data_IF_222778742169
#
_entry.id   IF_222778742169
#
_cell.length_a   1.000
_cell.length_b   1.000
_cell.length_c   1.000
_cell.angle_alpha   90.00
_cell.angle_beta   90.00
_cell.angle_gamma   90.00
#
_symmetry.space_group_name_H-M   'P 1'
#
loop_
_entity.id
_entity.type
_entity.pdbx_description
1 polymer ?
#
# COMPACT_ATOMS: atom_id res chain seq x y z
N UNK A 1 -67.46 35.59 52.20
CA UNK A 1 -66.35 35.65 52.89
C UNK A 1 -65.08 35.46 51.68
N UNK A 2 -64.04 36.16 50.99
CA UNK A 2 -62.88 36.17 51.06
C UNK A 2 -62.29 37.27 50.76
N UNK A 3 -61.11 37.88 51.48
CA UNK A 3 -60.47 39.17 50.95
C UNK A 3 -60.01 39.57 49.79
N UNK A 4 -59.68 40.09 49.24
CA UNK A 4 -59.60 41.07 48.09
C UNK A 4 -57.74 41.72 48.89
N UNK A 5 -56.63 40.76 48.50
CA UNK A 5 -55.67 41.58 49.08
C UNK A 5 -55.26 42.90 47.66
N UNK A 6 -54.95 43.45 47.38
CA UNK A 6 -54.38 44.86 46.49
C UNK A 6 -52.81 44.77 47.10
N UNK A 7 -52.39 44.55 45.53
CA UNK A 7 -50.59 44.77 45.85
C UNK A 7 -50.21 46.05 44.96
N UNK A 8 -49.26 46.92 45.31
CA UNK A 8 -49.61 47.82 44.65
C UNK A 8 -47.44 47.85 43.89
N UNK A 9 -47.70 47.45 42.61
CA UNK A 9 -46.56 47.25 41.88
C UNK A 9 -45.75 48.74 41.91
N UNK A 10 -44.23 48.46 42.60
CA UNK A 10 -43.79 49.86 41.88
C UNK A 10 -42.92 49.79 41.15
N UNK A 11 -42.77 50.64 40.06
CA UNK A 11 -42.63 50.52 38.59
C UNK A 11 -41.25 51.03 38.54
N UNK A 12 -39.98 50.67 39.06
CA UNK A 12 -38.30 50.58 39.24
C UNK A 12 -37.85 50.30 37.49
N UNK A 13 -37.83 51.77 36.47
CA UNK A 13 -36.90 51.72 35.62
C UNK A 13 -35.74 52.30 35.60
N UNK A 14 -34.73 50.36 35.71
CA UNK A 14 -33.26 50.03 35.55
C UNK A 14 -33.27 50.53 34.24
N UNK A 15 -32.39 52.01 34.05
CA UNK A 15 -31.26 51.76 32.77
C UNK A 15 -30.28 51.21 32.72
N UNK A 16 -30.48 49.96 31.84
CA UNK A 16 -29.60 49.38 31.82
C UNK A 16 -28.53 49.56 30.84
N UNK A 17 -26.92 50.02 30.87
CA UNK A 17 -26.27 50.90 30.49
C UNK A 17 -25.19 49.33 29.82
N UNK A 18 -25.40 49.01 28.30
CA UNK A 18 -24.78 48.15 28.06
C UNK A 18 -23.25 48.73 27.71
N UNK A 19 -22.75 47.99 28.77
CA UNK A 19 -20.69 47.81 28.60
C UNK A 19 -20.75 46.89 27.48
N UNK A 20 -20.30 47.60 26.12
CA UNK A 20 -19.80 46.22 25.94
C UNK A 20 -18.32 45.95 25.84
N UNK A 21 -18.38 44.69 26.51
CA UNK A 21 -17.10 44.23 26.65
C UNK A 21 -15.93 43.64 25.78
N UNK A 22 -15.18 44.49 25.13
CA UNK A 22 -14.34 43.72 23.95
C UNK A 22 -13.33 42.28 24.42
N UNK A 23 -14.21 41.55 24.58
CA UNK A 23 -13.59 40.35 25.15
C UNK A 23 -12.74 40.07 24.18
N UNK A 24 -11.23 40.49 23.95
CA UNK A 24 -10.32 39.86 22.83
C UNK A 24 -10.29 38.18 23.34
N UNK A 25 -10.26 37.65 22.49
CA UNK A 25 -10.64 36.06 22.26
C UNK A 25 -9.40 35.71 23.82
N UNK A 26 -9.57 34.65 24.05
CA UNK A 26 -8.30 34.40 24.84
C UNK A 26 -7.62 33.65 24.53
N UNK A 27 -6.61 34.11 24.52
CA UNK A 27 -5.64 32.89 24.11
C UNK A 27 -5.54 31.71 24.84
N UNK A 28 -6.17 30.17 24.38
CA UNK A 28 -5.35 29.20 25.11
C UNK A 28 -4.39 29.15 25.00
N UNK A 29 -3.55 28.88 26.06
CA UNK A 29 -2.25 28.73 26.54
C UNK A 29 -2.29 27.09 26.49
N UNK A 30 -2.49 26.10 25.83
CA UNK A 30 -2.60 24.75 25.29
C UNK A 30 -1.20 24.49 26.25
N UNK A 31 -1.39 23.60 28.04
CA UNK A 31 -0.10 23.02 28.00
C UNK A 31 0.20 21.47 27.58
N UNK A 32 -0.37 21.24 26.33
CA UNK A 32 -0.30 19.44 25.81
C UNK A 32 1.06 19.68 25.58
N UNK A 33 1.53 18.37 25.21
CA UNK A 33 2.23 17.83 23.95
C UNK A 33 2.24 18.25 22.97
N UNK A 34 3.01 18.73 22.08
CA UNK A 34 3.21 19.33 20.70
C UNK A 34 2.79 18.44 19.39
N UNK A 35 3.02 16.80 19.78
CA UNK A 35 2.26 15.87 18.89
C UNK A 35 0.74 16.12 19.04
N UNK A 36 0.12 16.47 20.32
CA UNK A 36 -1.19 16.49 20.61
C UNK A 36 -2.02 17.60 19.63
N UNK A 37 -1.17 18.79 19.84
CA UNK A 37 -1.92 19.98 19.09
C UNK A 37 -1.53 19.51 17.81
N UNK A 38 -0.73 19.04 17.50
CA UNK A 38 -0.69 18.60 15.54
C UNK A 38 -1.96 17.58 15.19
N UNK A 39 -1.70 16.72 16.41
CA UNK A 39 -3.03 15.70 16.10
C UNK A 39 -4.45 15.77 15.80
N UNK A 40 -4.31 17.27 16.81
CA UNK A 40 -6.03 18.05 16.64
C UNK A 40 -6.38 18.55 15.67
N UNK A 41 -5.16 19.87 15.25
CA UNK A 41 -5.60 20.38 14.45
C UNK A 41 -4.98 20.72 13.01
N UNK A 42 -4.19 19.90 13.07
CA UNK A 42 -3.21 19.58 11.57
C UNK A 42 -3.65 18.58 10.96
N UNK A 43 -3.70 17.83 11.57
CA UNK A 43 -4.06 15.76 11.57
C UNK A 43 -4.91 15.62 9.99
N UNK A 44 -5.68 16.19 10.16
CA UNK A 44 -6.96 16.56 9.61
C UNK A 44 -6.98 16.68 8.07
N UNK A 45 -6.03 17.67 7.63
CA UNK A 45 -5.31 18.23 6.42
C UNK A 45 -4.20 17.54 6.01
N UNK A 46 -3.02 17.49 6.89
CA UNK A 46 -1.73 17.17 6.78
C UNK A 46 -1.13 15.71 7.16
N UNK A 47 -1.78 14.76 7.08
CA UNK A 47 -2.08 13.13 8.12
C UNK A 47 -1.97 13.15 9.27
N UNK A 48 -2.30 12.00 9.80
CA UNK A 48 -1.63 11.64 11.32
C UNK A 48 -0.04 11.83 11.76
N UNK A 49 0.90 11.46 10.71
CA UNK A 49 1.63 11.21 10.91
C UNK A 49 2.61 12.71 10.39
N UNK A 50 3.41 12.80 11.34
CA UNK A 50 4.30 14.79 11.09
C UNK A 50 5.51 14.50 9.77
N UNK A 51 5.79 13.58 9.82
CA UNK A 51 6.63 12.54 8.89
C UNK A 51 6.11 13.06 7.11
N UNK A 52 4.96 12.96 6.99
CA UNK A 52 4.05 13.48 5.81
C UNK A 52 4.98 14.68 4.92
N UNK A 53 5.25 15.58 5.80
CA UNK A 53 6.13 16.86 5.18
C UNK A 53 6.96 16.43 4.43
N UNK A 54 7.78 15.41 4.75
CA UNK A 54 8.88 14.92 3.81
C UNK A 54 8.60 14.78 2.17
N UNK A 55 7.23 14.19 1.93
CA UNK A 55 7.01 14.09 0.45
C UNK A 55 6.23 15.37 0.34
N UNK A 56 5.91 16.52 0.80
CA UNK A 56 5.38 17.75 0.53
C UNK A 56 6.43 18.52 -0.66
N UNK A 57 6.16 19.18 -1.46
CA UNK A 57 6.87 20.05 -1.85
C UNK A 57 7.05 21.61 -1.74
N UNK A 58 7.87 22.19 -0.94
CA UNK A 58 7.01 23.24 -0.13
C UNK A 58 7.52 24.56 -1.06
N UNK A 59 6.04 25.21 -1.09
CA UNK A 59 5.83 26.60 -1.57
C UNK A 59 6.08 27.93 -1.12
N UNK A 60 6.21 28.00 0.12
CA UNK A 60 6.25 28.94 0.88
C UNK A 60 7.62 29.17 2.13
N UNK A 61 8.63 28.44 1.66
CA UNK A 61 9.81 27.85 2.44
C UNK A 61 9.40 26.46 3.24
N UNK A 62 10.52 26.19 4.47
CA UNK A 62 10.57 25.28 5.20
C UNK A 62 11.60 25.17 6.45
N UNK A 63 12.14 26.73 6.51
CA UNK A 63 12.85 27.41 7.52
C UNK A 63 11.74 27.68 8.63
N UNK A 64 12.69 27.79 9.95
CA UNK A 64 11.83 27.76 11.00
C UNK A 64 11.02 29.03 11.00
N UNK A 65 11.54 30.00 10.58
CA UNK A 65 10.58 31.32 10.34
C UNK A 65 9.12 31.23 9.40
N UNK A 66 9.53 31.08 8.44
CA UNK A 66 8.56 30.73 7.01
C UNK A 66 7.64 29.57 7.75
N UNK A 67 8.01 28.31 8.20
CA UNK A 67 7.43 28.02 9.06
C UNK A 67 6.22 28.38 9.81
N UNK A 68 6.67 28.83 10.61
CA UNK A 68 5.99 29.85 11.80
C UNK A 68 5.33 30.68 11.18
N UNK A 69 5.60 31.68 9.94
CA UNK A 69 5.00 32.13 9.15
C UNK A 69 3.74 31.83 8.70
N UNK A 70 4.01 30.63 8.13
CA UNK A 70 2.90 29.62 7.42
C UNK A 70 2.13 29.55 8.19
N UNK A 71 1.90 28.65 9.26
CA UNK A 71 1.01 28.09 10.48
C UNK A 71 0.77 29.79 11.29
N UNK A 72 1.06 30.73 11.24
CA UNK A 72 0.53 32.07 12.12
C UNK A 72 -0.82 32.42 11.43
N UNK A 73 -0.23 32.69 9.45
CA UNK A 73 -1.12 33.27 8.57
C UNK A 73 -2.09 32.41 8.21
N UNK A 74 -1.26 30.92 7.82
CA UNK A 74 -2.94 30.32 6.95
C UNK A 74 -2.46 30.92 5.26
N UNK A 75 -2.87 29.42 4.55
CA UNK A 75 -3.15 29.84 3.34
C UNK A 75 -4.78 29.74 2.94
N UNK A 76 -5.91 30.54 3.11
CA UNK A 76 -7.03 30.18 3.11
C UNK A 76 -7.32 29.87 1.59
N UNK A 77 -6.99 30.64 0.50
CA UNK A 77 -7.06 30.27 -0.66
C UNK A 77 -6.79 29.08 -1.22
N UNK A 78 -5.86 28.21 -0.41
CA UNK A 78 -5.64 26.64 -0.23
C UNK A 78 -6.03 25.78 0.43
N UNK A 79 -7.22 26.13 1.17
CA UNK A 79 -7.65 25.54 2.89
C UNK A 79 -6.98 25.36 3.81
N UNK A 80 -5.72 26.01 4.07
CA UNK A 80 -4.97 26.17 5.00
C UNK A 80 -5.14 27.65 6.06
N UNK A 81 -6.10 27.57 7.05
CA UNK A 81 -7.02 28.14 8.25
C UNK A 81 -5.83 28.92 8.58
N UNK A 82 -5.86 30.21 8.81
CA UNK A 82 -4.96 31.10 9.71
C UNK A 82 -5.06 30.24 11.44
N UNK A 83 -4.33 30.48 11.82
CA UNK A 83 -3.89 30.14 13.62
C UNK A 83 -3.69 31.13 14.27
N UNK A 84 -3.48 32.50 13.88
CA UNK A 84 -3.05 33.17 14.59
C UNK A 84 -4.57 33.65 15.69
N UNK A 85 -3.75 33.58 16.72
CA UNK A 85 -5.17 33.73 17.62
C UNK A 85 -5.92 32.72 18.35
N UNK A 86 -6.01 31.42 17.61
CA UNK A 86 -6.14 30.22 18.15
C UNK A 86 -4.97 29.56 18.73
N UNK A 87 -4.26 29.30 18.24
CA UNK A 87 -2.46 28.74 18.74
C UNK A 87 -1.58 29.89 19.17
N UNK A 88 -1.05 29.70 20.68
CA UNK A 88 -0.17 30.72 21.10
C UNK A 88 0.62 30.71 20.14
N UNK A 89 1.72 31.82 20.16
CA UNK A 89 3.07 31.96 19.06
C UNK A 89 3.97 30.77 19.89
N UNK A 90 4.02 30.18 21.06
CA UNK A 90 4.89 29.05 21.64
C UNK A 90 4.01 27.73 21.13
N UNK A 91 3.33 27.62 20.99
CA UNK A 91 2.62 26.33 20.35
C UNK A 91 3.07 26.57 18.56
N UNK A 92 2.80 27.35 18.28
CA UNK A 92 3.51 27.43 16.60
C UNK A 92 4.61 27.05 16.51
N UNK A 93 5.56 28.09 17.73
CA UNK A 93 6.89 28.15 17.11
C UNK A 93 7.45 26.88 17.44
N UNK A 94 6.85 25.83 18.65
CA UNK A 94 6.84 24.28 18.92
C UNK A 94 6.45 23.26 17.83
N UNK A 95 5.08 23.82 16.90
CA UNK A 95 4.48 23.25 15.54
C UNK A 95 5.67 22.92 14.80
N UNK A 96 6.25 24.31 14.42
CA UNK A 96 7.02 24.45 13.57
C UNK A 96 8.55 23.76 13.77
N UNK A 97 8.83 23.53 15.19
CA UNK A 97 10.38 22.93 15.56
C UNK A 97 9.96 21.57 15.62
N UNK A 98 8.66 20.77 15.48
CA UNK A 98 7.96 19.54 15.71
C UNK A 98 8.24 18.79 14.19
N UNK A 99 7.99 19.86 13.10
CA UNK A 99 7.78 19.94 11.76
C UNK A 99 9.27 19.29 11.37
N UNK A 100 10.14 20.31 11.66
CA UNK A 100 11.64 20.64 11.14
C UNK A 100 12.44 19.52 11.41
N UNK A 101 12.70 18.56 13.07
CA UNK A 101 13.13 17.72 13.91
C UNK A 101 12.37 16.55 12.63
N UNK A 102 11.19 16.49 12.05
CA UNK A 102 10.65 15.28 11.60
C UNK A 102 11.07 15.23 10.19
N UNK A 103 11.37 16.25 9.85
CA UNK A 103 12.20 16.84 8.57
C UNK A 103 13.26 16.07 8.29
N UNK A 104 14.45 16.44 9.38
CA UNK A 104 15.96 16.20 9.39
C UNK A 104 15.76 14.57 10.23
N UNK A 105 14.89 13.80 10.68
CA UNK A 105 14.56 12.35 10.40
C UNK A 105 14.48 11.25 9.28
N UNK A 106 14.30 12.42 8.12
CA UNK A 106 14.07 11.50 6.74
C UNK A 106 15.69 11.74 6.44
N UNK A 107 16.89 12.03 7.07
CA UNK A 107 18.05 11.09 6.88
C UNK A 107 18.09 10.20 7.28
N UNK A 108 17.48 9.56 8.72
CA UNK A 108 17.17 8.43 8.75
C UNK A 108 16.67 7.23 7.84
N UNK A 109 16.09 7.62 6.83
CA UNK A 109 15.56 6.53 5.53
C UNK A 109 16.47 7.20 4.46
N UNK A 110 17.36 7.68 4.45
CA UNK A 110 18.14 8.02 3.39
C UNK A 110 19.48 6.71 3.56
N UNK A 111 18.86 5.43 3.38
CA UNK A 111 19.92 4.47 3.58
C UNK A 111 20.91 3.99 2.10
N UNK A 112 21.68 5.31 2.21
CA UNK A 112 22.49 5.12 0.78
C UNK A 112 23.98 3.86 1.25
N UNK A 113 23.66 3.77 3.05
CA UNK A 113 25.52 2.86 3.08
C UNK A 113 24.64 1.18 3.11
N UNK A 114 25.27 0.38 2.23
CA UNK A 114 25.47 -1.04 2.32
C UNK A 114 25.07 -1.28 4.01
N UNK A 115 24.79 -2.85 4.42
CA UNK A 115 24.56 -2.71 5.76
C UNK A 115 25.78 -3.97 6.07
N UNK A 116 26.93 -3.24 7.20
CA UNK A 116 28.16 -3.48 7.41
C UNK A 116 27.94 -5.35 8.04
N UNK A 117 26.69 -6.04 8.22
CA UNK A 117 26.54 -7.26 8.62
C UNK A 117 25.33 -7.65 7.67
N UNK A 118 25.01 -8.94 7.76
CA UNK A 118 23.76 -10.25 7.23
C UNK A 118 23.38 -10.40 8.68
N UNK A 119 23.16 -9.34 9.93
CA UNK A 119 22.80 -9.76 10.80
C UNK A 119 21.89 -8.91 11.20
N UNK A 120 20.53 -8.95 11.37
CA UNK A 120 19.85 -7.91 11.41
C UNK A 120 18.70 -7.94 12.75
N UNK A 121 19.36 -6.97 14.22
CA UNK A 121 18.47 -7.29 15.35
C UNK A 121 16.78 -6.28 15.11
N UNK A 122 15.56 -7.40 15.79
CA UNK A 122 14.29 -7.21 15.81
C UNK A 122 14.06 -7.43 16.92
N UNK A 123 12.52 -6.76 17.16
CA UNK A 123 12.37 -7.33 18.54
C UNK A 123 11.42 -8.41 18.72
N UNK A 124 12.11 -9.13 19.85
CA UNK A 124 11.62 -10.47 20.15
C UNK A 124 12.92 -11.35 19.47
N UNK A 125 13.30 -11.32 18.01
CA UNK A 125 13.97 -12.25 16.93
C UNK A 125 15.21 -11.44 16.28
N UNK A 126 16.37 -11.63 16.53
CA UNK A 126 17.73 -11.88 15.83
C UNK A 126 17.47 -12.70 14.40
N UNK A 127 17.77 -11.99 13.45
CA UNK A 127 17.88 -13.43 12.05
C UNK A 127 19.01 -12.67 11.09
N UNK A 128 19.48 -13.59 10.60
CA UNK A 128 20.76 -13.64 9.29
C UNK A 128 20.17 -13.79 8.16
N UNK A 129 20.89 -13.30 7.41
CA UNK A 129 20.60 -13.10 5.45
C UNK A 129 21.30 -14.90 4.92
N UNK A 130 20.70 -15.12 4.24
CA UNK A 130 21.37 -16.37 3.56
C UNK A 130 20.60 -15.79 2.30
N UNK A 131 22.15 -16.12 1.22
CA UNK A 131 21.44 -15.56 0.08
C UNK A 131 21.42 -16.88 -1.02
N UNK A 132 19.81 -16.88 -1.25
CA UNK A 132 19.72 -18.41 -2.33
C UNK A 132 19.84 -18.12 -3.49
N UNK A 133 20.10 -16.92 -4.40
CA UNK A 133 20.14 -17.00 -5.43
C UNK A 133 20.77 -15.64 -5.47
N UNK A 134 21.41 -14.99 -7.02
CA UNK A 134 22.05 -14.12 -7.16
C UNK A 134 22.00 -13.47 -8.79
N UNK A 135 21.96 -12.03 -9.43
CA UNK A 135 22.34 -12.18 -10.52
C UNK A 135 21.17 -12.34 -11.77
N UNK A 136 20.00 -11.06 -10.82
CA UNK A 136 18.79 -10.82 -11.18
C UNK A 136 18.41 -9.64 -11.47
N UNK A 137 17.79 -9.30 -12.40
CA UNK A 137 17.61 -7.60 -12.97
C UNK A 137 16.66 -7.00 -11.10
N UNK A 138 15.34 -7.71 -11.65
CA UNK A 138 14.13 -7.56 -10.46
C UNK A 138 13.31 -8.89 -10.38
N UNK A 139 13.87 -9.94 -9.17
CA UNK A 139 13.12 -11.07 -8.66
C UNK A 139 12.00 -10.80 -7.92
N UNK A 140 11.22 -10.43 -9.17
CA UNK A 140 9.19 -10.38 -8.78
C UNK A 140 9.00 -11.16 -7.76
N UNK A 141 8.57 -12.64 -8.88
CA UNK A 141 7.95 -13.02 -7.93
C UNK A 141 8.86 -14.57 -6.85
N UNK A 142 8.59 -15.33 -6.35
CA UNK A 142 8.90 -16.38 -5.79
C UNK A 142 8.10 -17.34 -5.43
N UNK A 143 8.33 -18.34 -5.73
CA UNK A 143 7.86 -19.75 -4.78
C UNK A 143 8.61 -20.57 -4.59
N UNK A 144 8.45 -21.46 -3.57
CA UNK A 144 9.19 -22.66 -3.15
C UNK A 144 8.47 -24.06 -3.34
N UNK A 145 8.71 -24.90 -4.21
CA UNK A 145 8.53 -26.20 -4.68
C UNK A 145 8.37 -26.83 -3.39
N UNK A 146 7.66 -28.53 -3.35
CA UNK A 146 7.79 -29.19 -2.31
C UNK A 146 8.71 -29.60 -2.38
N UNK A 147 9.99 -30.20 -3.30
CA UNK A 147 11.11 -30.28 -3.48
C UNK A 147 12.11 -29.36 -2.65
N UNK A 148 11.49 -28.07 -2.15
CA UNK A 148 12.73 -27.39 -1.82
C UNK A 148 12.98 -26.24 -3.03
N UNK A 149 13.19 -26.79 -3.84
CA UNK A 149 13.82 -26.00 -4.98
C UNK A 149 12.57 -24.81 -5.36
N UNK A 150 13.17 -23.91 -5.85
CA UNK A 150 12.76 -22.50 -6.03
C UNK A 150 12.18 -22.06 -7.29
N UNK A 151 11.16 -21.41 -7.84
CA UNK A 151 10.94 -20.83 -9.06
C UNK A 151 11.36 -19.65 -8.76
N UNK A 152 11.63 -18.37 -9.18
CA UNK A 152 11.84 -16.90 -9.49
C UNK A 152 11.86 -16.55 -10.52
N UNK A 153 10.88 -15.59 -10.77
CA UNK A 153 10.67 -14.80 -12.04
C UNK A 153 11.45 -13.38 -11.56
N UNK A 154 11.95 -13.33 -13.13
CA UNK A 154 12.98 -11.84 -13.62
C UNK A 154 12.02 -10.91 -14.45
N UNK A 155 11.80 -9.54 -13.88
CA UNK A 155 10.83 -9.01 -14.66
C UNK A 155 11.14 -8.40 -16.36
N UNK A 156 12.70 -9.37 -16.49
CA UNK A 156 13.06 -9.08 -17.90
C UNK A 156 12.46 -10.42 -18.98
N UNK A 157 12.04 -10.77 -18.09
CA UNK A 157 10.69 -12.07 -18.57
C UNK A 157 11.13 -13.72 -18.30
N UNK A 158 12.24 -13.64 -17.91
CA UNK A 158 12.84 -14.72 -17.67
C UNK A 158 12.47 -15.40 -16.42
N UNK A 159 12.01 -16.68 -16.36
CA UNK A 159 11.79 -17.96 -15.23
C UNK A 159 13.09 -18.60 -15.12
N UNK A 160 13.15 -18.34 -13.44
CA UNK A 160 14.18 -19.38 -12.94
C UNK A 160 13.80 -20.85 -12.00
N UNK A 161 15.08 -21.88 -12.09
CA UNK A 161 14.48 -23.12 -11.32
C UNK A 161 16.27 -22.63 -10.74
N UNK A 162 15.76 -22.47 -9.54
CA UNK A 162 16.92 -22.65 -8.76
C UNK A 162 16.99 -23.89 -7.38
N UNK A 163 17.82 -24.79 -7.84
CA UNK A 163 17.59 -25.76 -6.78
C UNK A 163 18.34 -25.74 -5.49
N UNK A 164 18.07 -26.70 -4.72
CA UNK A 164 18.87 -26.84 -3.03
C UNK A 164 20.32 -26.52 -2.95
N UNK A 165 21.51 -26.41 -4.19
CA UNK A 165 22.70 -26.06 -4.32
C UNK A 165 23.05 -25.16 -4.69
N UNK A 166 21.94 -24.55 -4.88
CA UNK A 166 22.11 -22.52 -5.45
C UNK A 166 21.97 -22.90 -7.04
N UNK A 167 21.98 -24.05 -7.50
CA UNK A 167 22.51 -23.80 -9.31
C UNK A 167 21.12 -23.27 -9.86
N UNK A 168 21.20 -22.19 -10.68
CA UNK A 168 20.02 -21.75 -11.16
C UNK A 168 20.02 -21.65 -12.90
N UNK A 169 18.91 -22.41 -13.10
CA UNK A 169 18.69 -23.11 -14.48
C UNK A 169 17.34 -22.06 -15.33
N UNK A 170 17.56 -21.67 -16.40
CA UNK A 170 16.24 -20.73 -17.23
C UNK A 170 15.28 -21.75 -17.84
N UNK A 171 14.00 -21.37 -17.12
CA UNK A 171 12.80 -22.87 -17.52
C UNK A 171 12.68 -21.78 -19.21
N UNK A 172 12.42 -22.59 -20.54
CA UNK A 172 12.46 -21.65 -21.53
C UNK A 172 10.67 -21.96 -21.85
N UNK A 173 10.29 -21.28 -23.01
CA UNK A 173 8.95 -21.46 -23.31
C UNK A 173 7.92 -20.31 -22.64
N UNK A 174 7.80 -19.85 -21.64
CA UNK A 174 6.98 -18.68 -20.91
C UNK A 174 7.01 -17.84 -22.00
N UNK A 175 5.55 -17.27 -21.45
CA UNK A 175 4.99 -15.93 -22.06
C UNK A 175 5.79 -14.72 -22.74
N UNK A 176 5.59 -14.48 -23.98
CA UNK A 176 6.57 -13.19 -24.19
C UNK A 176 5.64 -11.57 -23.30
N UNK A 177 7.07 -11.25 -23.16
CA UNK A 177 6.20 -10.22 -22.53
C UNK A 177 7.36 -8.99 -22.77
N UNK A 178 6.77 -7.53 -22.61
CA UNK A 178 7.88 -6.73 -22.59
C UNK A 178 7.85 -5.68 -21.32
N UNK A 179 9.36 -5.89 -21.28
CA UNK A 179 9.85 -5.39 -19.65
C UNK A 179 10.34 -4.17 -20.18
N UNK A 180 8.97 -3.31 -20.19
CA UNK A 180 9.16 -1.83 -20.23
C UNK A 180 8.87 -0.77 -18.96
N UNK A 181 9.36 -0.10 -18.66
CA UNK A 181 8.72 0.76 -17.65
C UNK A 181 8.46 -0.42 -15.89
N UNK A 182 7.53 -0.76 -15.71
CA UNK A 182 7.05 -1.41 -14.31
C UNK A 182 6.53 -2.76 -14.91
N UNK A 183 6.27 -2.92 -16.17
CA UNK A 183 6.23 -4.03 -16.68
C UNK A 183 6.89 -5.37 -17.43
N UNK A 184 6.94 -6.78 -17.75
CA UNK A 184 7.82 -7.86 -17.64
C UNK A 184 6.88 -8.79 -17.44
N UNK A 185 7.88 -10.16 -16.72
CA UNK A 185 6.91 -11.32 -15.90
C UNK A 185 7.36 -11.07 -14.48
N UNK A 186 6.01 -10.95 -13.97
CA UNK A 186 5.54 -10.37 -12.87
C UNK A 186 5.82 -11.49 -11.62
N UNK A 187 4.43 -11.63 -11.01
CA UNK A 187 4.43 -12.83 -10.11
C UNK A 187 4.35 -14.25 -10.29
N UNK A 188 4.68 -14.94 -9.51
CA UNK A 188 4.45 -16.75 -9.57
C UNK A 188 3.40 -16.92 -8.43
N UNK A 189 2.41 -18.00 -8.23
CA UNK A 189 1.83 -18.78 -7.31
C UNK A 189 1.74 -20.23 -7.96
N UNK A 190 1.92 -21.16 -6.93
CA UNK A 190 1.48 -22.37 -7.19
C UNK A 190 0.12 -22.84 -6.91
N UNK A 191 -0.72 -23.50 -7.22
CA UNK A 191 -1.75 -24.02 -7.15
C UNK A 191 -1.96 -24.61 -5.72
N UNK A 192 -3.13 -24.55 -4.77
CA UNK A 192 -2.53 -24.44 -3.31
C UNK A 192 -2.64 -26.43 -3.50
N UNK A 193 -3.34 -27.22 -4.32
CA UNK A 193 -2.83 -28.62 -4.43
C UNK A 193 -1.54 -28.85 -6.18
N UNK A 194 -0.63 -27.82 -5.90
CA UNK A 194 0.29 -27.98 -6.92
C UNK A 194 1.52 -29.22 -6.38
N UNK A 195 1.54 -30.15 -5.66
CA UNK A 195 1.96 -31.86 -5.46
C UNK A 195 1.14 -32.46 -6.47
N UNK A 196 0.19 -32.24 -6.15
CA UNK A 196 -1.20 -33.12 -7.17
C UNK A 196 -1.55 -32.99 -8.18
N UNK A 197 -1.45 -31.61 -8.93
CA UNK A 197 -1.95 -30.80 -10.36
C UNK A 197 -0.36 -30.33 -11.31
N UNK A 198 0.83 -29.86 -10.66
CA UNK A 198 1.54 -29.75 -10.89
C UNK A 198 1.66 -27.84 -11.62
N UNK A 199 0.35 -27.53 -11.02
CA UNK A 199 -0.16 -26.23 -11.94
C UNK A 199 0.42 -24.70 -11.18
N UNK A 200 1.48 -24.20 -11.64
CA UNK A 200 2.23 -22.81 -11.37
C UNK A 200 1.48 -22.03 -12.69
N UNK A 201 1.04 -20.46 -11.28
CA UNK A 201 0.43 -19.20 -12.24
C UNK A 201 1.52 -18.42 -12.43
N UNK A 202 1.11 -17.31 -13.52
CA UNK A 202 1.83 -16.55 -13.66
C UNK A 202 1.17 -15.33 -13.91
N UNK A 203 1.53 -13.62 -13.18
CA UNK A 203 1.09 -12.92 -13.82
C UNK A 203 2.00 -11.89 -14.86
N UNK A 204 2.24 -11.24 -16.01
CA UNK A 204 2.70 -10.86 -16.71
C UNK A 204 2.36 -9.40 -17.43
N UNK A 205 2.92 -8.49 -17.71
CA UNK A 205 2.65 -7.79 -18.93
C UNK A 205 2.22 -8.20 -20.66
N UNK A 206 1.64 -8.08 -20.99
CA UNK A 206 1.00 -8.58 -22.43
C UNK A 206 0.82 -7.45 -22.96
N UNK A 207 1.27 -7.43 -24.53
CA UNK A 207 1.39 -6.30 -25.23
C UNK A 207 0.43 -7.08 -26.43
N UNK A 208 0.29 -6.01 -27.34
CA UNK A 208 -0.15 -6.48 -28.69
C UNK A 208 0.41 -4.76 -29.93
N UNK A 209 0.64 -4.68 -30.69
CA UNK A 209 1.25 -3.68 -31.53
C UNK A 209 0.19 -3.49 -32.72
N UNK A 210 -0.52 -1.98 -32.60
CA UNK A 210 -1.67 -1.09 -33.03
C UNK A 210 -1.02 -0.47 -33.31
N UNK A 211 -0.66 -0.35 -35.03
CA UNK A 211 0.18 0.64 -35.83
C UNK A 211 1.39 0.35 -35.38
N UNK A 212 2.04 1.52 -35.09
CA UNK A 212 3.26 2.23 -34.54
C UNK A 212 2.98 2.47 -33.16
N UNK A 213 1.87 1.71 -32.69
CA UNK A 213 1.86 1.81 -30.56
C UNK A 213 1.97 0.45 -30.12
N UNK A 214 3.13 0.17 -28.92
CA UNK A 214 2.99 -0.69 -28.49
C UNK A 214 1.47 -0.31 -27.01
N UNK A 215 0.89 -1.62 -27.11
CA UNK A 215 -0.50 -1.05 -26.33
C UNK A 215 -0.04 -2.60 -25.40
N UNK A 216 -0.26 -2.64 -23.98
CA UNK A 216 -0.06 -2.97 -23.03
C UNK A 216 -1.31 -3.17 -22.12
N UNK A 217 -1.73 -4.56 -21.51
CA UNK A 217 -1.99 -5.17 -20.28
C UNK A 217 -1.50 -6.20 -19.26
N UNK A 218 -2.75 -5.95 -18.55
CA UNK A 218 -2.25 -7.69 -17.26
C UNK A 218 -2.46 -8.95 -17.81
N UNK A 219 -1.82 -9.60 -17.73
CA UNK A 219 -2.17 -11.25 -18.55
C UNK A 219 -1.97 -12.18 -16.86
N UNK A 220 -3.02 -13.24 -16.92
CA UNK A 220 -2.77 -14.08 -16.78
C UNK A 220 -2.62 -15.42 -16.87
N UNK A 221 -1.67 -16.29 -16.70
CA UNK A 221 -1.50 -17.33 -17.16
C UNK A 221 -1.28 -18.95 -16.40
N UNK A 222 -1.36 -20.21 -16.78
CA UNK A 222 -0.65 -21.14 -15.75
C UNK A 222 -0.13 -22.20 -16.90
N UNK A 223 0.41 -22.66 -16.04
CA UNK A 223 0.93 -23.59 -17.06
C UNK A 223 1.71 -25.11 -15.84
N UNK A 224 2.63 -25.63 -16.51
CA UNK A 224 3.06 -26.46 -15.92
C UNK A 224 4.81 -26.85 -15.93
N UNK A 225 5.63 -27.14 -14.97
CA UNK A 225 7.08 -27.32 -15.75
C UNK A 225 7.69 -28.44 -15.91
N UNK A 226 8.24 -28.99 -17.15
CA UNK A 226 8.39 -30.13 -17.31
C UNK A 226 9.93 -30.56 -18.11
N UNK A 227 11.04 -30.82 -17.31
CA UNK A 227 12.05 -30.71 -18.30
C UNK A 227 13.03 -29.30 -18.59
N UNK A 228 12.76 -28.53 -17.58
CA UNK A 228 13.43 -26.71 -17.74
C UNK A 228 12.44 -26.27 -19.02
N UNK A 229 11.52 -26.64 -19.16
CA UNK A 229 10.42 -25.89 -19.79
C UNK A 229 9.08 -25.92 -19.26
N UNK A 230 8.26 -24.48 -19.60
CA UNK A 230 7.34 -24.31 -19.40
C UNK A 230 6.01 -25.24 -20.51
N UNK A 231 5.24 -25.35 -20.24
CA UNK A 231 4.36 -26.32 -21.14
C UNK A 231 2.84 -26.58 -20.78
N UNK A 232 1.78 -26.87 -21.13
CA UNK A 232 0.27 -26.73 -20.79
C UNK A 232 -0.45 -25.94 -20.81
N UNK A 233 0.57 -24.79 -21.19
CA UNK A 233 0.09 -23.17 -21.22
C UNK A 233 -1.30 -22.90 -21.50
N UNK A 234 -2.27 -22.40 -20.31
CA UNK A 234 -3.42 -21.72 -20.55
C UNK A 234 -3.30 -20.30 -20.37
N UNK A 235 -3.56 -19.42 -21.09
CA UNK A 235 -4.18 -18.23 -20.91
C UNK A 235 -5.44 -17.92 -19.78
N UNK A 236 -5.79 -17.04 -18.72
CA UNK A 236 -6.76 -17.37 -17.91
C UNK A 236 -7.37 -15.97 -17.80
N UNK A 237 -6.87 -15.02 -18.33
CA UNK A 237 -6.94 -13.26 -18.24
C UNK A 237 -6.54 -12.84 -18.94
N UNK A 238 -6.80 -11.61 -19.44
CA UNK A 238 -6.20 -10.77 -20.15
C UNK A 238 -6.98 -9.70 -19.72
N UNK A 239 -6.54 -8.45 -19.18
CA UNK A 239 -7.35 -6.89 -18.89
C UNK A 239 -7.74 -6.26 -19.33
N UNK A 240 -9.00 -5.70 -20.02
CA UNK A 240 -9.14 -5.02 -20.84
C UNK A 240 -9.46 -3.26 -20.36
N UNK A 241 -9.56 -2.22 -21.16
CA UNK A 241 -8.74 -2.50 -22.09
C UNK A 241 -7.51 -2.35 -22.41
N UNK A 242 -6.20 -2.67 -23.19
CA UNK A 242 -5.26 -2.32 -23.17
C UNK A 242 -4.78 -0.53 -23.50
N UNK A 243 -3.91 -0.30 -22.72
CA UNK A 243 -3.52 1.01 -22.47
C UNK A 243 -1.78 0.98 -23.19
N UNK A 244 -1.44 2.74 -23.73
CA UNK A 244 -0.30 2.59 -23.88
C UNK A 244 1.10 3.34 -23.01
N UNK A 245 0.55 3.07 -21.84
CA UNK A 245 1.29 3.45 -20.62
C UNK A 245 2.03 1.71 -20.14
N UNK A 246 3.24 1.82 -19.58
CA UNK A 246 4.27 1.01 -18.57
C UNK A 246 4.12 1.00 -17.68
N UNK A 247 3.08 1.12 -16.41
CA UNK A 247 3.01 1.12 -15.20
C UNK A 247 1.75 0.61 -14.48
N UNK A 248 1.63 0.42 -13.23
CA UNK A 248 0.83 0.19 -13.11
C UNK A 248 0.13 -0.89 -13.14
N UNK A 249 0.90 -2.38 -13.27
CA UNK A 249 0.07 -3.39 -13.66
C UNK A 249 -0.43 -4.03 -12.38
N UNK A 250 -0.15 -4.09 -11.38
CA UNK A 250 -0.80 -4.36 -10.02
C UNK A 250 0.01 -6.15 -9.98
N UNK A 251 -1.02 -7.12 -11.03
CA UNK A 251 -0.18 -8.43 -10.70
C UNK A 251 0.27 -9.23 -9.64
N UNK A 252 -0.20 -9.17 -8.63
CA UNK A 252 0.28 -10.28 -7.08
C UNK A 252 -0.84 -11.07 -7.39
N UNK A 253 -0.39 -12.15 -7.31
CA UNK A 253 -1.80 -13.83 -7.53
C UNK A 253 -1.76 -14.07 -5.86
N UNK A 254 -2.70 -14.40 -5.15
CA UNK A 254 -3.07 -15.49 -4.12
C UNK A 254 -3.84 -16.39 -4.68
N UNK A 255 -4.12 -17.25 -3.40
CA UNK A 255 -5.72 -18.40 -3.42
C UNK A 255 -6.12 -18.44 -2.18
N UNK A 256 -7.40 -18.07 -2.23
CA UNK A 256 -8.12 -18.20 -0.49
C UNK A 256 -8.11 -19.80 0.16
N UNK A 257 -8.72 -20.19 1.03
CA UNK A 257 -8.76 -21.36 1.27
C UNK A 257 -9.97 -22.05 0.86
N UNK A 258 -10.80 -21.66 -0.02
CA UNK A 258 -11.55 -22.43 -0.76
C UNK A 258 -11.23 -22.86 -2.36
N UNK A 259 -9.67 -22.27 -2.58
CA UNK A 259 -9.01 -22.43 -3.97
C UNK A 259 -9.44 -21.14 -5.48
N UNK A 260 -10.03 -20.36 -5.03
CA UNK A 260 -10.31 -19.42 -5.87
C UNK A 260 -9.18 -18.12 -5.80
N UNK A 261 -8.23 -18.19 -7.03
CA UNK A 261 -7.46 -17.53 -7.30
C UNK A 261 -8.00 -15.83 -7.15
N UNK A 262 -7.23 -15.15 -6.74
CA UNK A 262 -7.28 -13.73 -6.91
C UNK A 262 -6.17 -12.93 -7.27
N UNK A 263 -5.95 -12.16 -7.71
CA UNK A 263 -4.97 -11.35 -8.49
C UNK A 263 -5.35 -9.99 -8.68
N UNK A 264 -4.51 -9.11 -8.49
CA UNK A 264 -4.54 -7.51 -8.27
C UNK A 264 -4.35 -6.90 -10.22
N UNK A 265 -5.30 -6.01 -10.89
CA UNK A 265 -4.62 -5.14 -11.82
C UNK A 265 -4.53 -3.92 -11.43
N UNK A 266 -3.52 -2.96 -12.08
CA UNK A 266 -3.45 -1.66 -11.72
C UNK A 266 -4.34 -0.67 -12.76
N UNK A 267 -4.52 0.69 -11.96
CA UNK A 267 -5.26 1.51 -13.02
C UNK A 267 -4.25 1.80 -13.92
N UNK A 268 -3.28 1.35 -14.05
CA UNK A 268 -2.50 1.96 -15.92
C UNK A 268 -2.02 3.41 -16.01
N UNK A 269 -2.12 4.25 -14.95
CA UNK A 269 -1.83 5.53 -15.31
C UNK A 269 -2.98 5.94 -15.59
N UNK A 270 -3.92 5.43 -15.43
CA UNK A 270 -5.28 6.20 -15.94
C UNK A 270 -6.58 6.70 -14.92
N UNK A 271 -6.27 6.68 -13.20
CA UNK A 271 -6.74 7.25 -12.73
C UNK A 271 -7.99 8.09 -12.63
N UNK A 272 -8.22 9.09 -13.64
CA UNK A 272 -9.62 9.96 -14.11
C UNK A 272 -11.01 8.74 -14.80
N UNK A 273 -9.99 7.34 -15.04
CA UNK A 273 -10.99 6.70 -16.39
C UNK A 273 -11.16 5.49 -16.04
N UNK A 274 -10.28 4.98 -14.96
CA UNK A 274 -10.53 3.35 -15.14
C UNK A 274 -11.29 2.77 -13.69
N UNK A 275 -10.08 3.27 -12.34
CA UNK A 275 -10.66 2.93 -11.35
C UNK A 275 -11.86 2.85 -10.35
N UNK A 276 -12.65 3.88 -10.46
CA UNK A 276 -14.70 3.88 -10.34
C UNK A 276 -15.13 3.25 -11.38
N UNK A 277 -14.66 3.22 -12.75
CA UNK A 277 -15.87 2.16 -13.46
C UNK A 277 -15.40 1.16 -13.50
N UNK A 278 -16.70 0.30 -13.46
CA UNK A 278 -17.06 -1.70 -13.57
C UNK A 278 -16.71 -2.38 -14.94
N UNK A 279 -17.14 -1.13 -15.52
CA UNK A 279 -16.89 -2.09 -17.42
C UNK A 279 -15.49 -2.29 -17.62
N UNK A 280 -14.45 -2.50 -17.41
CA UNK A 280 -13.18 -2.23 -17.18
C UNK A 280 -12.68 -2.96 -16.89
N UNK A 281 -11.33 -3.47 -16.91
CA UNK A 281 -10.46 -4.71 -15.49
C UNK A 281 -9.54 -3.67 -14.67
N UNK A 282 -9.10 -2.87 -15.33
CA UNK A 282 -7.89 -1.68 -14.74
C UNK A 282 -8.23 -1.02 -13.22
N UNK A 283 -7.25 -1.75 -12.64
CA UNK A 283 -7.94 -0.64 -10.76
C UNK A 283 -8.51 -1.49 -10.28
N UNK A 284 -8.37 -2.75 -10.52
CA UNK A 284 -9.74 -3.70 -9.43
C UNK A 284 -8.28 -5.08 -8.72
N UNK A 285 -9.31 -5.69 -8.04
CA UNK A 285 -8.89 -6.97 -7.75
C UNK A 285 -10.09 -7.99 -8.06
N UNK A 286 -9.67 -9.04 -8.57
CA UNK A 286 -9.92 -9.90 -9.44
C UNK A 286 -10.61 -11.37 -8.79
N UNK A 287 -11.27 -12.13 -9.43
CA UNK A 287 -11.49 -13.37 -8.11
C UNK A 287 -12.26 -14.09 -9.50
N UNK A 288 -11.05 -15.14 -9.92
CA UNK A 288 -11.72 -16.51 -10.71
C UNK A 288 -11.14 -18.00 -10.39
N UNK A 289 -12.04 -19.02 -10.33
CA UNK A 289 -11.76 -20.14 -10.46
C UNK A 289 -10.09 -20.20 -10.77
N UNK A 290 -9.50 -21.49 -10.31
CA UNK A 290 -8.15 -21.81 -10.89
C UNK A 290 -8.19 -22.32 -12.07
N UNK A 291 -9.30 -22.44 -12.61
CA UNK A 291 -8.92 -22.57 -14.35
C UNK A 291 -9.25 -21.29 -15.10
N UNK A 292 -9.41 -20.27 -14.59
CA UNK A 292 -10.05 -19.09 -15.70
C UNK A 292 -11.45 -18.69 -14.97
N UNK A 293 -12.56 -19.44 -15.37
CA UNK A 293 -13.33 -19.44 -15.08
C UNK A 293 -14.40 -18.61 -13.91
N UNK A 294 -14.96 -18.07 -13.86
CA UNK A 294 -15.88 -17.00 -13.28
C UNK A 294 -17.22 -17.30 -12.21
N UNK A 295 -16.16 -17.55 -10.84
CA UNK A 295 -17.18 -17.93 -9.77
C UNK A 295 -18.78 -17.27 -10.03
N UNK A 296 -19.83 -18.29 -9.95
CA UNK A 296 -21.14 -17.69 -10.28
C UNK A 296 -21.61 -16.55 -8.86
N UNK A 297 -21.14 -16.44 -7.83
CA UNK A 297 -21.24 -15.66 -6.49
C UNK A 297 -20.30 -14.41 -6.58
N UNK A 298 -19.53 -13.56 -7.34
CA UNK A 298 -18.97 -13.06 -7.87
C UNK A 298 -19.86 -11.92 -7.69
N UNK A 299 -19.43 -10.43 -6.59
CA UNK A 299 -20.16 -9.31 -6.93
C UNK A 299 -21.22 -8.85 -7.96
N UNK A 300 -20.45 -9.25 -8.86
CA UNK A 300 -21.11 -8.88 -10.25
C UNK A 300 -21.72 -9.53 -11.29
N UNK A 301 -21.64 -10.81 -11.22
CA UNK A 301 -22.45 -11.60 -11.92
C UNK A 301 -23.58 -11.49 -11.89
N UNK A 302 -24.15 -11.85 -13.06
CA UNK A 302 -25.79 -11.59 -13.22
C UNK A 302 -25.85 -9.82 -13.43
N UNK A 303 -25.41 -9.17 -13.41
CA UNK A 303 -25.57 -7.82 -13.80
C UNK A 303 -25.26 -7.53 -15.53
N UNK A 304 -25.60 -5.90 -15.56
CA UNK A 304 -25.37 -5.67 -16.95
C UNK A 304 -23.48 -5.98 -17.30
N UNK A 305 -23.63 -6.73 -17.97
CA UNK A 305 -22.37 -6.98 -18.79
C UNK A 305 -21.82 -5.41 -19.30
N UNK A 306 -22.75 -4.28 -20.04
CA UNK A 306 -22.25 -3.46 -20.88
C UNK A 306 -21.57 -2.36 -19.27
N UNK A 307 -21.57 -2.45 -18.44
CA UNK A 307 -21.23 -1.85 -17.23
C UNK A 307 -20.68 -2.40 -16.28
N UNK A 308 -20.77 -3.65 -16.26
CA UNK A 308 -19.89 -4.77 -14.83
C UNK A 308 -19.40 -6.20 -15.42
N UNK A 309 -17.57 -5.85 -15.30
CA UNK A 309 -17.09 -7.41 -15.84
C UNK A 309 -17.39 -7.90 -14.52
N UNK A 310 -17.56 -9.40 -14.98
CA UNK A 310 -18.37 -10.10 -13.81
C UNK A 310 -16.85 -11.07 -13.10
N UNK A 311 -15.73 -10.80 -13.74
CA UNK A 311 -14.62 -11.37 -13.08
C UNK A 311 -14.28 -10.42 -11.92
N UNK A 312 -14.72 -8.99 -12.04
CA UNK A 312 -14.24 -7.82 -10.67
C UNK A 312 -14.86 -8.54 -9.32
N UNK A 313 -14.10 -8.73 -8.26
CA UNK A 313 -14.29 -8.36 -6.93
C UNK A 313 -14.35 -7.45 -6.11
N UNK A 314 -13.64 -6.40 -6.70
CA UNK A 314 -13.47 -5.33 -5.69
C UNK A 314 -13.01 -3.62 -6.78
N UNK A 315 -13.45 -3.02 -6.27
CA UNK A 315 -13.10 -1.89 -7.32
C UNK A 315 -12.60 0.01 -6.99
N UNK A 316 -11.77 0.46 -7.55
CA UNK A 316 -11.54 1.65 -7.04
C UNK A 316 -10.17 1.71 -6.07
N UNK A 317 -9.40 1.15 -6.71
CA UNK A 317 -7.74 0.87 -6.16
C UNK A 317 -6.81 1.50 -7.53
N UNK A 318 -5.53 1.58 -6.91
CA UNK A 318 -4.63 2.50 -7.76
C UNK A 318 -3.71 1.26 -8.58
N UNK A 319 -2.70 1.05 -7.56
CA UNK A 319 -1.77 -0.33 -7.44
C UNK A 319 -1.14 -0.85 -6.84
N UNK A 320 -2.07 -2.32 -6.55
CA UNK A 320 -1.95 -3.04 -5.57
C UNK A 320 -1.01 -3.51 -6.25
N UNK A 321 0.51 -3.87 -5.41
CA UNK A 321 2.01 -4.22 -5.42
C UNK A 321 1.95 -5.25 -4.09
N UNK A 322 0.68 -5.52 -3.21
CA UNK A 322 0.89 -6.89 -2.64
C UNK A 322 -0.12 -7.21 -2.74
N UNK A 323 -0.48 -8.85 -2.17
CA UNK A 323 -1.61 -9.18 -1.92
C UNK A 323 -1.78 -11.03 -1.33
N UNK A 324 -2.45 -11.34 -0.38
CA UNK A 324 -1.93 -12.64 0.25
C UNK A 324 -3.66 -12.67 0.96
N UNK A 325 -3.45 -13.65 1.03
CA UNK A 325 -4.59 -14.55 2.25
C UNK A 325 -4.48 -14.64 3.71
N UNK A 326 -5.07 -14.23 4.22
CA UNK A 326 -5.27 -14.19 5.85
C UNK A 326 -4.82 -15.72 6.25
N UNK A 327 -3.77 -16.39 7.08
CA UNK A 327 -4.05 -17.54 6.58
C UNK A 327 -4.97 -18.13 7.83
N UNK A 328 -5.50 -17.20 9.26
CA UNK A 328 -6.74 -17.03 9.83
C UNK A 328 -8.03 -17.54 9.92
N UNK A 329 -8.05 -16.21 8.91
CA UNK A 329 -9.19 -15.86 9.08
C UNK A 329 -10.18 -15.98 7.20
N UNK A 330 -9.13 -16.03 6.52
CA UNK A 330 -9.77 -16.13 5.15
C UNK A 330 -9.38 -15.34 4.14
N UNK A 331 -9.27 -13.60 4.97
CA UNK A 331 -9.85 -12.66 4.21
C UNK A 331 -8.41 -12.24 3.27
N UNK A 332 -8.40 -11.35 1.82
CA UNK A 332 -7.62 -10.80 1.09
C UNK A 332 -7.40 -9.70 2.15
N UNK A 333 -5.97 -9.31 1.98
CA UNK A 333 -5.43 -8.60 2.14
C UNK A 333 -4.17 -8.08 1.26
N UNK A 334 -4.40 -6.71 1.35
CA UNK A 334 -3.75 -5.99 -0.31
C UNK A 334 -2.71 -4.72 0.70
N UNK A 335 -1.58 -4.61 -0.29
CA UNK A 335 -1.20 -3.31 -0.19
C UNK A 335 -0.92 -2.89 -1.21
N UNK A 336 -1.24 -0.97 -1.85
CA UNK A 336 -1.16 -0.75 -2.92
C UNK A 336 -0.64 0.86 -2.89
N UNK A 337 -0.07 1.34 -3.75
CA UNK A 337 0.67 2.34 -4.06
C UNK A 337 -0.06 3.91 -4.18
N UNK A 338 0.15 4.55 -3.16
CA UNK A 338 -0.35 6.21 -3.31
C UNK A 338 0.92 6.63 -4.31
N UNK A 339 0.52 8.08 -4.79
CA UNK A 339 1.25 8.81 -5.25
C UNK A 339 2.61 9.20 -4.40
N UNK A 340 2.85 10.04 -3.85
CA UNK A 340 3.46 11.21 -2.76
C UNK A 340 2.23 10.56 -1.38
N UNK A 341 2.95 10.14 -0.89
CA UNK A 341 2.38 9.29 0.41
C UNK A 341 0.72 8.56 -0.03
N UNK A 342 0.19 8.05 0.89
CA UNK A 342 -0.90 7.63 1.01
C UNK A 342 -1.36 6.36 -0.12
N UNK A 343 -0.17 5.52 0.37
CA UNK A 343 0.41 3.68 0.14
C UNK A 343 -0.63 3.24 1.40
N UNK A 344 -1.33 2.39 0.85
CA UNK A 344 -2.45 1.50 1.96
C UNK A 344 -2.00 -0.05 2.32
N UNK A 345 -2.91 -0.40 3.61
CA UNK A 345 -3.02 -1.41 3.80
C UNK A 345 -4.80 -1.62 4.01
N UNK A 346 -5.17 -2.97 2.91
CA UNK A 346 -6.03 -3.33 2.73
C UNK A 346 -6.94 -4.45 2.89
N UNK A 347 -7.96 -4.43 3.78
CA UNK A 347 -8.61 -6.01 3.72
C UNK A 347 -10.01 -5.68 2.26
N UNK A 348 -9.67 -6.73 2.04
CA UNK A 348 -10.33 -6.52 0.47
C UNK A 348 -11.94 -7.21 0.57
N UNK A 349 -12.95 -7.15 0.48
CA UNK A 349 -14.33 -7.11 0.25
C UNK A 349 -14.97 -6.87 -0.98
N UNK A 350 -15.71 -7.87 -1.30
CA UNK A 350 -16.94 -8.58 -2.20
C UNK A 350 -17.50 -7.26 -2.49
N UNK A 351 -17.24 -6.57 -3.78
CA UNK A 351 -18.09 -4.99 -4.22
C UNK A 351 -18.13 -4.12 -4.04
N UNK A 352 -17.01 -4.27 -2.56
CA UNK A 352 -16.51 -2.81 -1.98
C UNK A 352 -15.55 -1.64 -3.21
N UNK A 353 -15.69 -0.43 -2.80
CA UNK A 353 -15.01 0.18 -3.45
C UNK A 353 -14.13 0.92 -2.84
N UNK A 354 -12.72 0.87 -2.90
CA UNK A 354 -11.22 1.64 -2.27
C UNK A 354 -10.71 2.94 -2.41
N UNK A 355 -11.86 3.65 -3.44
CA UNK A 355 -11.85 5.44 -3.31
C UNK A 355 -10.91 5.43 -4.32
N UNK A 356 -9.84 5.21 -5.04
CA UNK A 356 -9.12 6.11 -5.67
C UNK A 356 -9.64 6.54 -6.80
N UNK A 357 -9.37 7.66 -7.42
CA UNK A 357 -8.73 8.45 -6.99
C UNK A 357 -9.25 9.65 -6.20
N UNK A 358 -10.70 9.54 -6.02
CA UNK A 358 -12.26 10.01 -5.35
C UNK A 358 -11.99 10.53 -4.08
N UNK A 359 -11.42 9.77 -3.36
CA UNK A 359 -10.61 9.49 -1.83
C UNK A 359 -9.06 9.29 -2.25
N UNK A 360 -8.27 10.18 -0.81
CA UNK A 360 -6.61 9.59 -0.89
C UNK A 360 -6.06 10.47 0.24
N UNK A 361 -4.98 9.93 0.95
CA UNK A 361 -3.87 10.22 1.54
C UNK A 361 -2.71 11.13 1.28
N UNK A 362 -2.75 11.10 -0.10
CA UNK A 362 -1.76 11.01 -0.69
C UNK A 362 -1.71 12.61 -1.27
N UNK A 363 -0.62 13.17 -2.62
CA UNK A 363 -0.52 13.77 -3.01
C UNK A 363 -0.10 14.25 -4.24
N UNK A 364 -0.10 14.23 -5.48
CA UNK A 364 0.08 14.32 -6.85
C UNK A 364 2.08 14.37 -6.60
N UNK A 365 2.78 14.02 -7.97
CA UNK A 365 4.29 13.75 -7.30
C UNK A 365 4.84 15.69 -8.01
N UNK A 366 3.99 16.35 -8.20
CA UNK A 366 4.17 17.97 -8.71
C UNK A 366 3.66 18.72 -7.41
N UNK A 367 3.18 17.90 -6.55
CA UNK A 367 2.76 18.75 -5.19
C UNK A 367 1.42 19.11 -4.76
N UNK A 368 0.80 19.13 -6.11
CA UNK A 368 -0.64 19.18 -5.96
C UNK A 368 -1.78 18.33 -5.37
N UNK A 369 -2.95 18.23 -4.64
CA UNK A 369 -3.61 17.55 -4.58
C UNK A 369 -4.26 17.05 -5.21
N UNK A 370 -4.59 15.61 -5.00
CA UNK A 370 -5.50 14.70 -5.65
C UNK A 370 -6.74 14.74 -5.58
N UNK A 371 -6.99 14.87 -4.57
CA UNK A 371 -8.65 15.53 -3.70
C UNK A 371 -8.04 16.25 -2.54
N UNK A 372 -9.06 16.64 -2.27
CA UNK A 372 -9.55 17.53 -0.91
C UNK A 372 -9.91 16.61 0.22
N UNK A 373 -10.39 15.38 -0.18
CA UNK A 373 -11.09 14.14 1.37
C UNK A 373 -10.13 13.01 1.04
N UNK A 374 -10.11 12.48 2.27
CA UNK A 374 -9.66 11.15 2.68
C UNK A 374 -10.61 10.04 3.07
N UNK A 375 -11.95 11.17 3.37
CA UNK A 375 -13.34 9.46 3.50
C UNK A 375 -14.44 10.17 2.49
N UNK A 376 -14.79 9.41 2.04
CA UNK A 376 -16.44 9.40 1.40
C UNK A 376 -17.22 8.31 1.96
N UNK A 377 -18.51 8.36 1.98
CA UNK A 377 -19.82 7.06 2.10
C UNK A 377 -19.06 6.53 0.99
N UNK A 378 -19.54 5.03 0.96
CA UNK A 378 -19.58 3.97 -0.27
C UNK A 378 -18.29 3.84 -0.30
N UNK A 379 -17.47 4.22 -0.05
CA UNK A 379 -15.71 4.00 0.15
C UNK A 379 -15.16 3.56 0.93
N UNK A 380 -14.20 2.18 0.84
CA UNK A 380 -13.74 1.60 2.35
C UNK A 380 -12.45 2.58 2.51
N UNK A 381 -12.30 2.08 3.84
CA UNK A 381 -11.27 3.37 4.49
C UNK A 381 -10.02 1.95 4.74
N UNK A 382 -8.89 2.37 4.35
CA UNK A 382 -7.11 1.48 4.68
C UNK A 382 -7.02 1.15 5.94
N UNK A 383 -6.92 -0.11 6.43
CA UNK A 383 -6.39 -0.63 7.62
C UNK A 383 -5.28 0.35 8.56
N UNK A 384 -4.59 1.08 7.40
CA UNK A 384 -3.36 1.51 7.69
C UNK A 384 -2.98 2.02 6.26
N UNK A 385 -2.75 3.42 6.44
CA UNK A 385 -1.92 4.20 5.51
C UNK A 385 -0.31 4.47 5.83
N UNK A 386 0.56 4.76 4.78
CA UNK A 386 1.94 5.38 4.33
C UNK A 386 1.85 6.93 4.39
N UNK A 387 2.39 7.68 5.32
CA UNK A 387 3.25 8.72 4.70
C UNK A 387 4.34 9.10 5.38
N UNK A 388 5.10 9.33 5.39
CA UNK A 388 5.93 9.16 3.22
C UNK A 388 5.72 7.86 2.73
N UNK A 389 5.05 7.98 1.26
CA UNK A 389 5.00 7.20 0.51
C UNK A 389 6.60 5.76 0.87
N UNK A 390 6.38 4.66 1.38
CA UNK A 390 7.01 3.57 1.33
C UNK A 390 7.33 2.65 0.00
N UNK A 391 6.04 2.98 -0.62
CA UNK A 391 6.32 2.00 -2.23
C UNK A 391 6.26 0.62 -2.01
N UNK A 392 4.94 0.18 -1.00
CA UNK A 392 4.91 -0.99 -0.35
C UNK A 392 4.89 -2.18 -1.82
N UNK A 393 5.52 -3.43 -1.63
CA UNK A 393 5.57 -4.92 -2.46
C UNK A 393 4.46 -5.38 -2.03
N UNK A 394 5.34 -6.55 -2.23
CA UNK A 394 5.19 -8.20 -1.62
C UNK A 394 4.62 -8.43 -0.22
N UNK A 395 3.83 -8.89 0.59
CA UNK A 395 3.30 -9.10 1.76
C UNK A 395 2.82 -10.41 1.88
N UNK A 396 3.28 -10.83 3.81
CA UNK A 396 2.83 -12.02 3.88
C UNK A 396 2.74 -12.30 5.37
N UNK A 397 1.69 -13.30 5.71
CA UNK A 397 1.65 -13.41 7.14
C UNK A 397 2.69 -14.16 7.91
N UNK A 398 3.50 -13.64 8.97
CA UNK A 398 3.81 -15.01 9.61
C UNK A 398 3.31 -16.10 10.51
N UNK A 399 2.66 -16.84 9.64
CA UNK A 399 1.97 -18.43 9.97
C UNK A 399 3.36 -19.72 10.22
N UNK A 400 3.86 -19.21 11.12
CA UNK A 400 5.51 -20.14 11.56
C UNK A 400 5.76 -20.33 12.93
N UNK A 401 5.99 -21.08 12.89
CA UNK A 401 6.80 -21.60 14.78
C UNK A 401 8.39 -20.86 14.51
N UNK A 402 8.97 -20.72 13.70
CA UNK A 402 10.18 -20.28 13.25
C UNK A 402 10.61 -19.51 13.74
N UNK A 403 9.51 -17.88 13.84
CA UNK A 403 9.87 -17.03 14.06
C UNK A 403 8.88 -16.43 15.39
N UNK A 404 8.99 -17.00 16.58
CA UNK A 404 7.48 -16.90 17.30
C UNK A 404 7.24 -15.61 17.63
N UNK A 405 8.06 -14.35 18.20
CA UNK A 405 7.56 -12.87 18.19
C UNK A 405 7.24 -12.46 16.87
N UNK A 406 7.27 -13.01 15.91
CA UNK A 406 6.30 -12.60 14.55
C UNK A 406 5.38 -13.46 14.30
N UNK A 407 4.71 -14.50 14.76
CA UNK A 407 3.55 -15.25 14.72
C UNK A 407 2.60 -14.51 14.62
N UNK A 408 1.37 -14.24 13.54
CA UNK A 408 0.44 -13.50 13.58
C UNK A 408 0.85 -12.10 12.65
N UNK A 409 2.07 -11.67 12.21
CA UNK A 409 2.27 -10.47 12.19
C UNK A 409 2.40 -10.01 10.48
N UNK A 410 2.23 -9.25 9.77
CA UNK A 410 2.21 -9.17 8.56
C UNK A 410 3.49 -8.34 8.61
N UNK A 411 4.12 -8.89 7.13
CA UNK A 411 5.49 -8.36 6.58
C UNK A 411 5.44 -7.27 5.23
N UNK A 412 5.91 -6.73 4.96
CA UNK A 412 5.57 -6.03 3.82
C UNK A 412 7.08 -5.28 3.55
N UNK A 413 7.45 -5.08 2.18
CA UNK A 413 8.59 -5.17 1.32
C UNK A 413 8.49 -3.71 1.27
N UNK A 414 9.37 -2.97 1.51
CA UNK A 414 9.09 -1.12 0.97
C UNK A 414 10.60 -1.29 -0.01
N UNK A 415 10.57 -0.47 -1.24
CA UNK A 415 10.74 -0.50 -2.76
C UNK A 415 11.49 1.23 -2.47
N UNK A 416 11.05 1.69 -1.70
CA UNK A 416 11.30 3.41 -1.61
C UNK A 416 12.66 3.47 -0.53
N UNK A 417 12.30 3.09 0.24
CA UNK A 417 13.42 3.04 1.51
C UNK A 417 13.89 1.74 1.88
N UNK A 418 14.14 1.09 1.50
CA UNK A 418 14.49 -0.50 1.30
C UNK A 418 14.60 -1.02 2.71
N UNK A 419 13.93 -1.48 3.09
CA UNK A 419 13.49 -2.30 4.59
C UNK A 419 12.50 -3.02 4.68
N UNK A 420 12.36 -4.11 5.07
CA UNK A 420 11.09 -4.95 5.58
C UNK A 420 10.52 -4.02 6.52
N UNK A 421 8.94 -4.06 6.46
CA UNK A 421 8.38 -3.27 7.53
C UNK A 421 7.87 -4.31 8.48
N UNK A 422 7.64 -4.78 9.84
CA UNK A 422 6.99 -6.09 10.26
C UNK A 422 5.55 -4.84 10.41
N UNK A 423 4.71 -5.63 10.57
CA UNK A 423 3.29 -4.87 11.30
C UNK A 423 2.41 -5.67 12.37
N UNK A 424 2.67 -5.21 13.44
CA UNK A 424 1.98 -5.94 14.44
C UNK A 424 0.40 -6.25 14.25
N UNK A 425 -0.35 -7.03 14.06
CA UNK A 425 -2.03 -7.05 13.90
C UNK A 425 -2.31 -7.10 14.80
N UNK A 426 -3.55 -6.47 15.40
CA UNK A 426 -4.55 -6.69 16.28
C UNK A 426 -5.83 -6.32 16.06
N UNK A 427 -7.33 -7.28 16.12
CA UNK A 427 -8.33 -6.26 15.62
C UNK A 427 -8.77 -5.65 14.51
N UNK A 428 -7.88 -6.41 13.21
CA UNK A 428 -7.75 -6.12 12.00
C UNK A 428 -7.17 -4.72 12.28
N UNK A 429 -6.44 -4.43 12.67
CA UNK A 429 -5.59 -3.26 12.86
C UNK A 429 -4.09 -3.19 13.34
N UNK A 430 -3.33 -2.24 12.11
CA UNK A 430 -1.60 -1.89 13.01
C UNK A 430 -2.00 -1.27 13.91
N UNK A 431 -1.17 -2.27 15.12
CA UNK A 431 -0.77 -1.55 16.04
C UNK A 431 0.53 -1.05 16.61
N UNK A 432 1.23 -1.73 15.76
CA UNK A 432 2.52 -1.53 15.94
C UNK A 432 3.49 -1.68 14.69
N UNK A 433 4.76 -0.58 14.46
CA UNK A 433 5.32 -0.82 12.63
C UNK A 433 6.75 -0.79 13.38
N UNK A 434 7.53 -2.01 13.08
CA UNK A 434 8.94 -1.98 12.75
C UNK A 434 9.54 -1.73 11.32
N UNK A 435 10.73 -1.17 12.00
CA UNK A 435 11.53 -1.48 10.22
C UNK A 435 12.62 -2.44 10.48
N UNK A 436 13.09 -3.56 9.74
CA UNK A 436 13.95 -4.35 9.88
C UNK A 436 14.85 -4.68 8.47
N UNK A 437 15.15 -5.31 8.48
CA UNK A 437 16.48 -5.45 7.16
C UNK A 437 17.02 -4.35 6.09
N UNK A 438 17.02 -3.09 7.05
CA UNK A 438 17.46 -1.98 6.53
C UNK A 438 18.50 -2.02 5.78
N UNK A 439 18.49 -1.24 4.45
CA UNK A 439 19.68 -1.25 3.10
C UNK A 439 19.79 -2.41 2.43
N UNK A 440 19.36 -3.65 3.06
CA UNK A 440 19.05 -4.34 2.20
C UNK A 440 19.24 -4.42 0.85
N UNK A 441 18.48 -3.21 0.16
CA UNK A 441 17.91 -3.15 -1.36
C UNK A 441 16.39 -3.18 -1.24
N UNK A 442 15.96 -2.74 -2.42
CA UNK A 442 14.44 -2.47 -2.75
C UNK A 442 13.72 -3.76 -3.05
N UNK A 443 13.15 -3.78 -1.83
CA UNK A 443 12.70 -5.39 -1.24
C UNK A 443 11.21 -4.92 -2.52
N UNK A 444 11.44 -5.94 -3.48
CA UNK A 444 10.55 -6.11 -4.21
C UNK A 444 9.46 -7.60 -4.03
N UNK A 445 10.06 -8.64 -3.38
CA UNK A 445 8.97 -9.68 -2.75
C UNK A 445 9.49 -9.75 -1.53
N UNK A 446 8.53 -10.16 -0.73
CA UNK A 446 8.06 -10.98 0.60
C UNK A 446 7.25 -11.85 0.33
N UNK A 447 7.92 -12.97 1.11
CA UNK A 447 6.90 -14.62 1.20
C UNK A 447 7.58 -15.58 2.06
N UNK A 448 6.66 -16.21 2.35
CA UNK A 448 6.79 -17.39 3.61
C UNK A 448 6.79 -18.13 2.69
N UNK A 449 8.08 -19.46 3.10
CA UNK A 449 8.27 -20.41 2.18
C UNK A 449 7.14 -21.52 2.86
N UNK A 450 7.05 -22.84 1.51
CA UNK A 450 6.52 -23.86 2.70
C UNK A 450 7.31 -24.56 4.10
N UNK A 451 8.50 -24.40 4.11
CA UNK A 451 9.53 -25.05 4.96
C UNK A 451 9.51 -23.87 6.15
N UNK A 452 8.78 -22.82 5.84
CA UNK A 452 8.29 -21.54 7.31
C UNK A 452 9.17 -21.12 7.17
N UNK A 453 10.51 -20.63 6.30
CA UNK A 453 11.23 -19.38 6.28
C UNK A 453 10.65 -18.25 5.63
N UNK A 454 11.00 -16.92 6.50
CA UNK A 454 10.64 -16.10 5.33
C UNK A 454 12.04 -15.79 4.24
N UNK A 455 11.09 -15.48 3.03
CA UNK A 455 12.02 -15.18 2.05
C UNK A 455 12.01 -13.79 1.59
N UNK A 456 12.89 -13.12 1.39
CA UNK A 456 12.35 -11.27 0.41
C UNK A 456 13.31 -11.73 -1.03
N UNK A 457 12.79 -10.91 -1.99
CA UNK A 457 13.53 -11.05 -3.55
C UNK A 457 13.69 -9.27 -3.58
N UNK A 458 15.04 -9.06 -3.57
CA UNK A 458 15.84 -7.80 -3.44
C UNK A 458 16.01 -7.59 -5.07
N UNK A 459 15.63 -5.85 -5.68
CA UNK A 459 16.49 -5.59 -6.69
C UNK A 459 17.44 -4.46 -6.02
N UNK A 460 18.74 -4.63 -6.79
CA UNK A 460 19.44 -3.95 -6.55
C UNK A 460 20.00 -4.30 -4.94
N UNK A 461 20.87 -5.29 -4.95
CA UNK A 461 21.86 -6.00 -5.78
C UNK A 461 21.69 -7.25 -7.03
N UNK A 462 19.72 -7.13 -6.97
CA UNK A 462 18.98 -8.52 -7.99
C UNK A 462 19.40 -10.10 -7.10
N UNK A 463 18.78 -10.22 -6.00
CA UNK A 463 19.25 -11.06 -5.20
C UNK A 463 17.67 -12.10 -4.44
N UNK A 464 18.02 -13.04 -3.83
CA UNK A 464 16.83 -13.68 -3.22
C UNK A 464 17.66 -13.99 -2.10
N UNK A 465 16.73 -14.18 -0.74
CA UNK A 465 17.76 -13.90 0.54
C UNK A 465 16.62 -15.48 1.08
N UNK A 466 16.85 -16.23 1.87
CA UNK A 466 16.27 -16.63 2.96
C UNK A 466 16.51 -15.65 4.47
N UNK A 467 15.69 -15.30 4.86
CA UNK A 467 15.87 -14.87 6.38
C UNK A 467 16.01 -15.63 7.79
N UNK A 468 17.06 -16.27 8.06
CA UNK A 468 16.69 -17.17 9.43
C UNK A 468 16.86 -16.50 10.65
N UNK A 469 16.26 -17.05 11.52
CA UNK A 469 16.29 -16.47 12.75
C UNK A 469 17.52 -16.99 13.12
N UNK A 470 18.23 -16.56 14.26
CA UNK A 470 19.71 -16.41 14.58
C UNK A 470 19.88 -17.04 16.06
#
# INVERSE_FOLDING_TARGET
MYKKIMIVGLIATATLSIMSLNTAPKQFVLDEPTEKIYTQYCASCHGEKVEAFVDRKWKHGNTKPELVASITNGYNDMGMPTWKGILSPKDIDKLADLIIENLAGVEQYKFEKKPKSNIFVSEGVTVKLDTIATGFDSPWGFAQLPNKDYLISDRKGKLYLVDQKRNKTEITGTPEVIAKGQGGLLDIALHPKFAQNGWVYMSYSKFKIDGSTTMTSTGIVRGKIKNNMWVESQELFESLPYTKTFQHFGSRITFDKKGYMFFSVGERGMEKVFPQETDNDNGKIHRLHDDGTIPKDNPFVGKDAAKFHPSIYSYGQRNPQGLTTNPWTGDIWETEHGPRGGDEINIIQAGRNYGWPVISYGINYDGKPITNISKKEGMEQPVSYFVPSIAPSGLTFMNTDKYPAWKGNLMIGSLRFNYLNRCVIKDNKVVMQEKILTNVGRLRNVKLGSDGYLYIGVENPGMVFRVNPN
#
